data_IF_394941939020
#
_entry.id   IF_394941939020
#
_cell.length_a   1.000
_cell.length_b   1.000
_cell.length_c   1.000
_cell.angle_alpha   90.00
_cell.angle_beta   90.00
_cell.angle_gamma   90.00
#
_symmetry.space_group_name_H-M   'P 1'
#
loop_
_entity.id
_entity.type
_entity.pdbx_description
1 polymer ?
#
# COMPACT_ATOMS: atom_id res chain seq x y z
N UNK A 1 16.61 14.16 4.13
CA UNK A 1 16.54 12.87 4.56
C UNK A 1 16.83 12.31 2.94
N UNK A 2 17.00 11.44 2.21
CA UNK A 2 16.89 10.67 0.96
C UNK A 2 16.31 9.20 1.25
N UNK A 3 15.12 8.96 0.08
CA UNK A 3 14.73 7.48 0.02
C UNK A 3 15.44 6.56 -0.81
N UNK A 4 15.57 5.77 -0.66
CA UNK A 4 16.15 4.03 -2.16
C UNK A 4 15.10 3.61 -2.58
N UNK A 5 14.87 3.49 -3.30
CA UNK A 5 13.71 2.34 -4.40
C UNK A 5 14.68 1.75 -5.42
N UNK A 6 15.05 0.84 -4.91
CA UNK A 6 16.40 -0.17 -5.85
C UNK A 6 17.50 0.51 -5.93
N UNK A 7 17.91 1.25 -7.35
CA UNK A 7 19.28 1.65 -7.63
C UNK A 7 18.63 3.75 -7.63
N UNK A 8 17.44 3.54 -7.74
CA UNK A 8 16.58 4.84 -7.67
C UNK A 8 16.78 6.04 -6.49
N UNK A 9 16.81 7.08 -6.26
CA UNK A 9 16.27 7.65 -5.12
C UNK A 9 15.40 8.63 -5.59
N UNK A 10 14.83 8.53 -4.62
CA UNK A 10 13.07 9.49 -4.62
C UNK A 10 13.42 10.40 -3.58
N UNK A 11 12.81 11.16 -4.66
CA UNK A 11 12.24 12.88 -3.60
C UNK A 11 11.41 13.13 -2.18
N UNK A 12 11.45 13.14 -1.68
CA UNK A 12 11.07 13.68 -0.27
C UNK A 12 9.42 13.91 -0.73
N UNK A 13 8.85 14.59 -1.22
CA UNK A 13 8.25 15.55 -2.14
C UNK A 13 7.11 13.92 -2.55
N UNK A 14 7.62 13.63 -3.01
CA UNK A 14 6.76 12.28 -3.57
C UNK A 14 6.09 11.26 -2.67
N UNK A 15 7.29 11.25 -1.64
CA UNK A 15 6.54 10.06 -0.01
C UNK A 15 5.65 10.83 0.74
N UNK A 16 4.60 10.57 0.96
CA UNK A 16 3.72 10.31 1.90
C UNK A 16 3.49 10.50 3.26
N UNK A 17 4.43 8.97 3.47
CA UNK A 17 4.26 8.37 4.96
C UNK A 17 5.24 7.78 5.17
N UNK A 18 5.86 8.22 6.45
CA UNK A 18 7.25 7.35 6.47
C UNK A 18 6.85 6.68 8.42
N UNK A 19 7.73 5.58 8.28
CA UNK A 19 7.82 5.15 9.83
C UNK A 19 9.34 4.75 9.75
N UNK A 20 9.93 4.01 11.09
CA UNK A 20 10.95 3.82 11.58
C UNK A 20 11.31 2.62 10.19
N UNK A 21 11.06 1.96 9.85
CA UNK A 21 11.05 0.56 9.02
C UNK A 21 10.70 0.91 7.59
N UNK A 22 9.68 1.80 6.85
CA UNK A 22 8.99 1.54 5.79
C UNK A 22 8.65 3.12 5.53
N UNK A 23 8.49 3.06 4.24
CA UNK A 23 7.84 4.57 3.86
C UNK A 23 6.83 3.92 2.21
N UNK A 24 6.20 5.10 2.29
CA UNK A 24 4.99 4.98 1.02
C UNK A 24 5.38 6.21 0.43
N UNK A 25 5.07 5.61 -1.18
CA UNK A 25 5.53 7.09 -2.09
C UNK A 25 4.41 6.91 -3.17
N UNK A 26 3.77 7.74 -3.93
CA UNK A 26 3.15 7.73 -4.94
C UNK A 26 3.65 7.15 -6.49
N UNK A 27 2.89 6.69 -7.28
CA UNK A 27 3.24 5.68 -8.14
C UNK A 27 3.52 7.04 -9.44
N UNK A 28 5.00 6.62 -10.49
CA UNK A 28 5.06 8.11 -11.51
C UNK A 28 3.79 7.61 -12.44
N UNK A 29 3.42 6.20 -12.81
CA UNK A 29 2.66 5.72 -13.97
C UNK A 29 1.34 4.39 -13.09
N UNK A 30 0.57 5.55 -12.47
CA UNK A 30 -0.56 4.60 -11.67
C UNK A 30 -1.66 3.70 -12.49
N UNK A 31 -1.39 2.44 -12.20
CA UNK A 31 -2.06 1.39 -12.83
C UNK A 31 -3.62 1.92 -12.97
N UNK A 32 -4.30 2.36 -12.22
CA UNK A 32 -5.06 2.70 -11.70
C UNK A 32 -5.41 4.12 -10.58
N UNK A 33 -5.96 5.50 -10.73
CA UNK A 33 -6.06 5.87 -9.68
C UNK A 33 -5.68 5.40 -7.99
N UNK A 34 -4.59 6.27 -7.68
CA UNK A 34 -4.62 6.43 -6.27
C UNK A 34 -3.61 4.56 -6.23
N UNK A 35 -3.03 4.28 -7.31
CA UNK A 35 -2.04 3.11 -7.18
C UNK A 35 -0.64 3.82 -6.63
N UNK A 36 -0.14 3.22 -5.38
CA UNK A 36 0.75 3.74 -4.73
C UNK A 36 1.50 2.38 -4.14
N UNK A 37 2.92 2.95 -3.78
CA UNK A 37 3.60 1.92 -3.28
C UNK A 37 4.06 2.04 -1.90
N UNK A 38 4.39 1.00 -1.02
CA UNK A 38 5.19 1.09 0.34
C UNK A 38 5.92 -0.29 0.22
N UNK A 39 6.99 0.78 0.91
CA UNK A 39 8.77 -0.29 0.82
C UNK A 39 9.51 -0.08 1.68
N UNK A 40 10.25 -1.32 2.50
CA UNK A 40 11.42 -0.78 3.31
C UNK A 40 11.98 0.03 2.96
N UNK A 41 12.62 0.72 4.07
CA UNK A 41 13.74 1.55 4.09
C UNK A 41 15.03 0.72 3.90
N UNK A 42 15.24 -0.33 3.92
CA UNK A 42 16.28 -1.12 3.92
C UNK A 42 16.28 -1.75 2.83
N UNK A 43 16.96 -1.41 1.97
CA UNK A 43 17.10 -1.78 0.34
C UNK A 43 17.21 -3.44 -0.07
N UNK A 44 16.39 -4.34 -0.04
CA UNK A 44 16.56 -5.54 0.12
C UNK A 44 15.68 -6.24 -1.14
N UNK A 45 16.50 -7.09 -1.91
CA UNK A 45 15.85 -7.48 -3.18
C UNK A 45 14.27 -8.92 -3.28
N UNK A 46 14.74 -9.75 -1.81
CA UNK A 46 13.64 -10.32 -1.85
C UNK A 46 12.79 -10.41 -0.50
N UNK A 47 11.45 -10.50 -0.34
CA UNK A 47 10.58 -10.40 0.72
C UNK A 47 11.36 -11.17 1.85
N UNK A 48 11.62 -12.21 1.38
CA UNK A 48 12.51 -13.34 2.36
C UNK A 48 14.01 -13.27 3.31
N UNK A 49 13.90 -11.78 2.84
CA UNK A 49 15.21 -10.88 3.18
C UNK A 49 15.09 -9.96 3.82
N UNK A 50 13.60 -9.79 4.50
CA UNK A 50 13.47 -9.10 5.48
C UNK A 50 13.13 -9.26 7.09
N UNK A 51 13.72 -9.08 7.71
CA UNK A 51 13.46 -9.17 9.23
C UNK A 51 12.02 -9.35 9.95
N UNK A 52 12.01 -9.98 10.60
CA UNK A 52 10.29 -9.95 11.02
C UNK A 52 9.46 -8.35 11.67
N UNK A 53 10.61 -7.53 12.52
CA UNK A 53 10.39 -6.59 12.37
C UNK A 53 10.06 -5.52 11.25
N UNK A 54 10.56 -6.04 10.25
CA UNK A 54 10.50 -5.22 8.99
C UNK A 54 9.02 -5.54 7.78
N UNK A 55 8.86 -6.76 8.52
CA UNK A 55 7.47 -7.48 7.79
C UNK A 55 6.55 -6.83 8.40
N UNK A 56 6.55 -6.70 9.60
CA UNK A 56 5.44 -6.41 10.44
C UNK A 56 5.02 -4.58 9.92
N UNK A 57 6.20 -4.04 10.32
CA UNK A 57 5.86 -2.64 9.69
C UNK A 57 5.68 -2.32 8.45
N UNK A 58 5.89 -3.19 7.42
CA UNK A 58 5.89 -2.96 5.97
C UNK A 58 4.14 -3.30 5.87
N UNK A 59 3.44 -3.89 6.36
CA UNK A 59 2.18 -4.53 5.99
C UNK A 59 1.30 -3.57 7.44
N UNK A 60 2.11 -3.34 8.19
CA UNK A 60 0.96 -2.57 8.99
C UNK A 60 0.74 -1.16 8.46
N UNK A 61 1.93 -0.83 7.79
CA UNK A 61 2.01 0.35 7.09
C UNK A 61 0.99 0.09 6.03
N UNK A 62 0.99 -0.87 5.13
CA UNK A 62 0.50 -1.17 3.98
C UNK A 62 -0.91 -0.66 4.06
N UNK A 63 -1.30 -1.84 5.07
CA UNK A 63 -3.29 -1.32 5.82
C UNK A 63 -3.23 0.00 6.10
N UNK A 64 -2.61 0.55 6.56
CA UNK A 64 -3.00 1.85 6.70
C UNK A 64 -3.14 3.06 5.70
N UNK A 65 -2.34 3.04 4.67
CA UNK A 65 -2.19 2.79 3.01
C UNK A 65 -3.44 2.61 2.38
N UNK A 66 -3.52 1.46 2.45
CA UNK A 66 -4.77 0.78 1.70
C UNK A 66 -5.93 1.82 2.51
N UNK A 67 -6.72 1.71 3.43
CA UNK A 67 -8.09 2.36 4.33
C UNK A 67 -7.52 3.91 3.54
N UNK A 68 -6.55 4.49 3.37
CA UNK A 68 -6.35 6.22 3.35
C UNK A 68 -6.41 6.20 1.86
N UNK A 69 -6.13 5.11 0.79
CA UNK A 69 -6.33 5.39 -0.66
C UNK A 69 -7.62 4.63 -0.78
N UNK A 70 -8.00 3.95 -0.54
CA UNK A 70 -9.04 3.30 -0.73
C UNK A 70 -10.78 4.51 -0.51
N UNK A 71 -10.34 5.09 0.46
CA UNK A 71 -11.45 6.64 0.90
C UNK A 71 -11.02 7.35 0.32
N UNK A 72 -9.72 8.61 -0.45
CA UNK A 72 -9.58 9.18 -1.32
C UNK A 72 -10.01 9.43 -2.44
N UNK A 73 -9.57 7.94 -2.98
CA UNK A 73 -9.85 7.99 -4.20
C UNK A 73 -11.37 7.06 -4.75
N UNK A 74 -11.83 6.75 -3.37
CA UNK A 74 -13.29 6.59 -3.21
C UNK A 74 -13.23 4.75 -4.01
N UNK A 75 -12.82 3.99 -3.66
CA UNK A 75 -12.84 3.08 -4.05
C UNK A 75 -13.23 2.07 -2.85
N UNK A 76 -14.10 0.58 -3.58
CA UNK A 76 -15.03 -0.03 -2.67
C UNK A 76 -14.23 -0.92 -2.10
N UNK A 77 -13.00 -1.40 -2.83
CA UNK A 77 -12.19 -2.81 -2.65
C UNK A 77 -10.57 -2.21 -2.89
N UNK A 78 -9.57 -3.17 -2.43
CA UNK A 78 -8.52 -2.72 -2.88
C UNK A 78 -7.57 -4.21 -2.95
N UNK A 79 -6.50 -4.21 -3.79
CA UNK A 79 -5.84 -5.20 -4.87
C UNK A 79 -4.37 -4.92 -3.79
N UNK A 80 -3.89 -5.76 -3.12
CA UNK A 80 -2.40 -5.29 -2.68
C UNK A 80 -1.57 -6.92 -3.78
N UNK A 81 -0.85 -6.19 -3.75
CA UNK A 81 0.09 -7.41 -4.99
C UNK A 81 1.44 -6.77 -4.25
N UNK A 82 2.56 -7.84 -4.10
CA UNK A 82 3.97 -7.98 -4.11
C UNK A 82 4.44 -8.78 -5.49
N UNK A 83 5.37 -8.41 -6.36
CA UNK A 83 6.40 -9.33 -6.96
C UNK A 83 7.17 -9.79 -6.68
N UNK A 84 7.61 -11.26 -5.70
CA UNK A 84 8.76 -11.25 -5.12
C UNK A 84 9.49 -12.45 -6.20
N UNK A 85 10.48 -11.49 -7.02
CA UNK A 85 11.53 -11.53 -8.00
C UNK A 85 11.50 -11.71 -8.90
N UNK A 86 12.22 -12.11 -10.05
CA UNK A 86 12.54 -11.45 -11.75
C UNK A 86 10.75 -12.19 -12.24
N UNK A 87 10.86 -13.87 -12.11
CA UNK A 87 9.66 -14.54 -12.63
C UNK A 87 8.55 -14.48 -12.04
N UNK A 88 8.48 -13.47 -10.80
CA UNK A 88 7.13 -12.91 -10.43
C UNK A 88 6.79 -11.51 -10.84
N UNK A 89 7.47 -10.66 -11.93
CA UNK A 89 7.27 -9.87 -12.58
C UNK A 89 8.49 -8.39 -11.97
N UNK A 90 9.03 -8.50 -10.87
CA UNK A 90 9.75 -7.28 -10.11
C UNK A 90 10.63 -6.96 -11.45
N UNK A 91 10.41 -5.67 -11.51
CA UNK A 91 11.58 -5.22 -12.04
C UNK A 91 12.68 -3.97 -11.30
N UNK A 92 12.17 -3.53 -10.48
CA UNK A 92 12.87 -3.00 -9.19
C UNK A 92 13.24 -3.93 -8.37
N UNK A 93 14.96 -3.85 -8.52
CA UNK A 93 15.52 -4.74 -7.28
C UNK A 93 15.26 -4.38 -5.56
N UNK A 94 14.00 -4.13 -5.25
CA UNK A 94 13.62 -3.88 -3.65
C UNK A 94 12.18 -4.10 -3.27
N UNK A 95 11.82 -5.03 -2.60
CA UNK A 95 10.34 -5.37 -2.13
C UNK A 95 9.60 -4.16 -2.14
N UNK A 96 8.64 -4.13 -2.51
CA UNK A 96 7.52 -3.09 -2.52
C UNK A 96 6.05 -3.99 -2.52
N UNK A 97 5.41 -3.21 -2.17
CA UNK A 97 3.52 -3.42 -2.28
C UNK A 97 3.30 -2.66 -3.10
N UNK A 98 2.26 -2.89 -3.78
CA UNK A 98 1.51 -2.55 -4.91
C UNK A 98 0.29 -2.31 -4.08
N UNK A 99 -0.42 -1.06 -3.99
CA UNK A 99 -1.80 -1.08 -3.03
C UNK A 99 -2.41 0.00 -4.55
N UNK A 100 -4.38 -0.40 -4.66
CA UNK A 100 -4.59 -0.54 -5.89
C UNK A 100 -5.61 -0.43 -5.58
N UNK A 101 -6.60 0.81 -5.40
CA UNK A 101 -8.17 1.21 -5.07
C UNK A 101 -8.84 0.52 -6.49
N UNK A 102 -9.75 0.04 -5.72
CA UNK A 102 -10.61 -0.73 -6.71
C UNK A 102 -12.07 -0.52 -6.92
N UNK A 103 -12.90 0.01 -8.05
CA UNK A 103 -14.06 0.17 -8.48
C UNK A 103 -14.65 -0.66 -9.22
N UNK A 104 -16.15 -0.49 -9.08
CA UNK A 104 -16.84 -1.55 -9.70
C UNK A 104 -16.63 -0.90 -11.30
N UNK A 105 -16.64 -1.85 -12.22
CA UNK A 105 -16.28 -1.69 -13.49
C UNK A 105 -14.74 -1.14 -14.06
N UNK A 106 -14.08 -0.94 -13.08
CA UNK A 106 -12.52 -0.35 -13.39
C UNK A 106 -11.65 -1.42 -14.37
N UNK A 107 -12.01 -2.42 -14.83
CA UNK A 107 -11.41 -3.70 -15.99
C UNK A 107 -12.56 -4.31 -16.12
N UNK A 108 -12.68 -4.51 -17.27
CA UNK A 108 -13.96 -5.73 -17.89
C UNK A 108 -13.48 -6.74 -17.29
N UNK A 109 -12.61 -7.55 -16.94
CA UNK A 109 -12.00 -8.69 -16.23
C UNK A 109 -11.42 -8.40 -15.20
N UNK A 110 -11.91 -8.81 -14.16
CA UNK A 110 -11.20 -8.57 -12.70
C UNK A 110 -9.54 -8.64 -12.90
N UNK A 111 -9.27 -9.77 -13.01
CA UNK A 111 -7.86 -10.25 -13.40
C UNK A 111 -6.57 -9.68 -13.99
N UNK A 112 -7.20 -8.91 -14.87
CA UNK A 112 -6.61 -7.96 -16.19
C UNK A 112 -5.69 -6.47 -15.39
N UNK A 113 -5.94 -6.61 -14.30
CA UNK A 113 -5.11 -5.70 -13.04
C UNK A 113 -3.46 -6.18 -13.09
N UNK A 114 -3.48 -7.81 -13.31
CA UNK A 114 -2.10 -8.21 -13.14
C UNK A 114 -1.47 -8.31 -14.36
N UNK A 115 -2.53 -8.33 -15.98
CA UNK A 115 -1.74 -8.32 -16.57
C UNK A 115 -0.78 -6.60 -17.06
N UNK A 116 -2.01 -5.56 -16.50
CA UNK A 116 -1.62 -4.52 -16.38
C UNK A 116 -0.33 -3.89 -15.83
N UNK A 117 -0.16 -4.67 -14.34
CA UNK A 117 1.22 -4.66 -13.35
C UNK A 117 1.78 -5.16 -14.38
N UNK A 118 2.27 -6.45 -14.79
CA UNK A 118 3.66 -6.89 -15.72
C UNK A 118 3.82 -5.94 -16.56
N UNK A 119 2.71 -4.86 -17.45
CA UNK A 119 3.39 -4.41 -19.22
C UNK A 119 3.92 -2.82 -17.91
N UNK A 120 3.22 -2.35 -16.82
CA UNK A 120 3.52 -1.12 -15.81
C UNK A 120 4.92 -1.00 -15.37
N UNK A 121 5.22 -2.65 -14.62
CA UNK A 121 6.73 -2.08 -14.78
C UNK A 121 7.79 -2.07 -15.85
N UNK A 122 7.54 -2.81 -16.76
CA UNK A 122 8.95 -2.84 -17.85
C UNK A 122 9.18 -1.68 -18.89
N UNK A 123 10.54 -1.74 -19.07
CA UNK A 123 11.16 -0.53 -19.15
C UNK A 123 10.72 -0.38 -20.75
N UNK A 124 10.07 -1.48 -21.69
CA UNK A 124 10.40 -1.41 -23.34
C UNK A 124 8.92 0.00 -23.13
N UNK A 125 7.95 -0.08 -22.50
CA UNK A 125 6.88 0.88 -22.50
C UNK A 125 7.37 2.14 -21.64
N UNK A 126 8.29 2.34 -20.96
CA UNK A 126 8.87 3.51 -20.67
C UNK A 126 9.06 4.52 -21.11
N UNK A 127 7.99 5.20 -21.74
CA UNK A 127 8.04 6.45 -22.26
C UNK A 127 7.94 7.71 -21.23
N UNK A 128 8.38 8.80 -21.60
CA UNK A 128 8.47 9.81 -20.78
C UNK A 128 7.26 10.49 -21.17
N UNK A 129 6.75 10.71 -22.10
CA UNK A 129 5.19 11.27 -22.74
C UNK A 129 4.18 10.55 -21.91
N UNK A 130 3.40 9.15 -21.08
CA UNK A 130 3.56 8.86 -20.23
C UNK A 130 3.78 8.97 -18.70
N UNK A 131 4.38 9.44 -17.95
CA UNK A 131 5.36 10.13 -17.12
C UNK A 131 3.79 11.36 -16.59
N UNK A 132 3.12 11.42 -15.51
CA UNK A 132 2.89 12.30 -14.58
C UNK A 132 4.22 13.29 -14.34
N UNK A 133 3.68 14.46 -14.24
CA UNK A 133 4.78 15.67 -13.83
C UNK A 133 5.26 15.34 -12.01
N UNK A 134 6.47 15.84 -11.98
CA UNK A 134 6.75 15.88 -10.73
C UNK A 134 5.87 16.57 -9.46
N UNK A 135 5.20 17.86 -10.12
CA UNK A 135 4.43 18.35 -9.43
C UNK A 135 3.35 17.93 -8.87
N UNK A 136 2.58 17.47 -10.01
CA UNK A 136 1.11 16.00 -9.92
C UNK A 136 1.52 15.49 -9.08
N UNK A 137 2.72 14.77 -8.71
CA UNK A 137 3.16 13.72 -8.00
C UNK A 137 3.00 14.25 -6.24
N UNK A 138 3.93 15.33 -6.56
CA UNK A 138 4.07 16.18 -4.87
C UNK A 138 2.52 16.40 -4.58
N UNK A 139 1.86 16.88 -5.54
CA UNK A 139 0.13 17.53 -4.86
C UNK A 139 -0.37 16.56 -4.61
N UNK A 140 -0.38 15.24 -4.96
CA UNK A 140 -1.08 13.80 -4.75
C UNK A 140 -0.49 13.18 -3.59
N UNK A 141 1.11 13.20 -3.26
CA UNK A 141 1.49 12.98 -2.16
C UNK A 141 1.19 14.37 -0.45
N UNK A 142 1.23 15.00 -0.90
CA UNK A 142 0.72 16.18 0.20
C UNK A 142 -1.05 15.90 0.21
N UNK A 143 -2.00 15.37 -0.48
CA UNK A 143 -3.89 15.17 -0.33
C UNK A 143 -3.42 14.23 0.59
N UNK A 144 -2.51 12.95 0.41
CA UNK A 144 -2.49 11.91 0.76
C UNK A 144 -1.65 12.05 2.49
N UNK A 145 -0.73 12.77 2.51
CA UNK A 145 0.13 13.22 4.10
C UNK A 145 -1.53 13.61 5.00
N UNK A 146 -2.11 14.55 4.57
CA UNK A 146 -3.54 15.10 5.81
C UNK A 146 -4.00 14.17 6.25
N UNK A 147 -4.24 12.59 5.78
CA UNK A 147 -4.95 11.52 6.22
C UNK A 147 -3.65 10.81 7.67
N UNK A 148 -2.63 10.86 7.41
CA UNK A 148 -1.31 10.62 8.72
C UNK A 148 -1.16 11.69 9.47
N UNK A 149 -1.37 13.29 9.56
CA UNK A 149 -1.71 13.50 10.35
C UNK A 149 -2.73 13.45 11.34
N UNK A 150 -3.86 13.99 10.89
CA UNK A 150 -4.78 13.57 11.63
C UNK A 150 -4.81 11.87 12.70
N UNK A 151 -4.64 11.04 12.02
CA UNK A 151 -4.05 10.03 13.05
C UNK A 151 -3.48 10.07 13.70
N UNK A 152 -1.97 10.56 14.02
CA UNK A 152 -1.38 11.04 14.91
C UNK A 152 -1.89 12.35 15.75
N UNK A 153 -2.79 13.18 15.62
CA UNK A 153 -3.30 14.15 16.59
C UNK A 153 -4.40 13.69 17.34
N UNK A 154 -4.90 12.30 16.75
CA UNK A 154 -5.82 11.58 17.70
C UNK A 154 -5.64 10.38 18.82
N UNK A 155 -4.41 9.72 17.96
CA UNK A 155 -3.95 9.09 18.79
C UNK A 155 -3.26 9.95 20.40
N UNK A 156 -2.51 11.09 19.79
CA UNK A 156 -1.95 11.93 21.08
C UNK A 156 -3.18 12.12 21.74
N UNK A 157 -4.18 12.37 21.33
CA UNK A 157 -5.46 13.19 22.65
C UNK A 157 -5.67 11.84 23.47
N UNK A 158 -5.66 10.24 22.61
CA UNK A 158 -5.90 9.31 23.52
C UNK A 158 -5.24 8.64 24.56
N UNK A 159 -3.69 9.14 23.81
CA UNK A 159 -2.91 8.33 25.23
C UNK A 159 -2.60 9.60 26.10
N UNK A 160 -3.37 10.53 26.52
CA UNK A 160 -3.82 11.85 27.79
C UNK A 160 -4.41 11.10 28.61
N UNK A 161 -5.15 10.06 28.13
CA UNK A 161 -6.13 9.40 29.32
C UNK A 161 -5.62 8.42 30.02
N UNK A 162 -4.82 8.89 31.26
CA UNK A 162 -4.59 8.67 32.14
C UNK A 162 -5.80 8.33 33.71
N UNK A 163 -6.50 6.90 33.23
CA UNK A 163 -7.44 6.77 34.02
C UNK A 163 -8.04 5.10 34.54
N UNK A 164 -7.83 4.64 35.14
CA UNK A 164 -8.31 2.86 35.48
C UNK A 164 -9.81 2.97 35.22
N UNK A 165 -10.39 2.28 34.37
CA UNK A 165 -11.54 1.62 34.03
C UNK A 165 -11.60 0.55 33.27
N UNK A 166 -11.09 -0.50 33.27
CA UNK A 166 -11.44 -1.98 32.69
C UNK A 166 -12.77 -2.36 32.85
N UNK A 167 -13.47 -2.37 32.02
CA UNK A 167 -15.21 -2.82 31.78
C UNK A 167 -15.17 -4.18 31.23
N UNK A 168 -15.78 -4.94 31.96
CA UNK A 168 -15.53 -6.11 30.84
C UNK A 168 -17.05 -5.88 29.92
N UNK A 169 -16.67 -6.18 28.77
CA UNK A 169 -18.31 -6.53 28.07
C UNK A 169 -18.31 -7.98 27.81
N UNK A 170 -19.03 -8.41 28.66
CA UNK A 170 -20.16 -9.52 28.32
C UNK A 170 -20.62 -9.64 26.86
N UNK A 171 -20.72 -11.46 26.58
CA UNK A 171 -21.86 -12.02 26.15
C UNK A 171 -22.17 -11.30 24.54
N UNK A 172 -22.24 -12.34 23.82
CA UNK A 172 -22.59 -13.16 22.70
C UNK A 172 -23.48 -12.70 21.63
N UNK A 173 -23.23 -12.55 20.37
CA UNK A 173 -24.44 -12.74 19.14
C UNK A 173 -23.54 -13.65 18.53
N UNK A 174 -23.79 -14.90 18.32
CA UNK A 174 -23.71 -15.75 16.98
C UNK A 174 -24.29 -15.94 15.68
N UNK A 175 -23.39 -15.16 15.09
CA UNK A 175 -24.13 -15.57 13.84
C UNK A 175 -23.75 -16.77 12.93
N UNK A 176 -24.31 -17.34 12.28
CA UNK A 176 -25.17 -18.53 11.85
C UNK A 176 -24.77 -18.49 10.83
N UNK A 177 -22.90 -18.97 10.48
CA UNK A 177 -22.77 -19.01 9.16
C UNK A 177 -22.93 -20.16 8.44
N UNK A 178 -23.81 -20.66 7.54
CA UNK A 178 -24.22 -21.95 6.72
C UNK A 178 -22.01 -22.06 6.47
N UNK A 179 -21.50 -23.81 6.42
CA UNK A 179 -20.17 -23.85 6.67
C UNK A 179 -20.14 -24.27 4.66
N UNK A 180 -19.96 -22.83 4.40
CA UNK A 180 -18.66 -23.12 2.81
C UNK A 180 -18.21 -24.15 3.20
N UNK A 181 -18.58 -25.34 2.60
CA UNK A 181 -17.53 -26.57 2.22
C UNK A 181 -16.34 -26.03 2.15
N UNK A 182 -15.19 -26.96 2.75
CA UNK A 182 -13.25 -26.32 2.87
C UNK A 182 -13.22 -26.61 0.95
N UNK A 183 -14.09 -27.29 0.44
CA UNK A 183 -13.90 -27.62 -1.18
C UNK A 183 -13.73 -26.00 -2.21
N UNK A 184 -14.69 -25.29 -1.29
CA UNK A 184 -14.68 -23.92 -2.33
C UNK A 184 -13.94 -22.91 -2.01
N UNK A 185 -12.69 -23.26 -0.92
CA UNK A 185 -11.84 -21.97 -0.44
C UNK A 185 -10.61 -22.41 -1.11
N UNK A 186 -10.20 -23.33 -2.49
CA UNK A 186 -9.37 -23.35 -3.24
C UNK A 186 -9.50 -23.53 -4.03
N UNK A 187 -9.43 -21.87 -5.16
CA UNK A 187 -9.24 -21.83 -6.05
C UNK A 187 -7.94 -22.34 -6.44
#
# INVERSE_FOLDING_TARGET
MSFRFGQHLIKPSVVFLKTELSFALVNRKPVVPGHVLVCPLRPVERFRDLRPDEVADLFQVTQRVGTVVEKHFQGTSITFSMQDGPEAGQTVKHVHVHILPRKAGDFHRNDSIYDELQKHDKEEEDSPALWRSEEEMAAEAEELRVYFQIFNTRICCLSNFNSTTCVPVGNDAAIASSPLQLRDLCC
#
